data_IF_625739117674
#
_entry.id   IF_625739117674
#
_cell.length_a   1.000
_cell.length_b   1.000
_cell.length_c   1.000
_cell.angle_alpha   90.00
_cell.angle_beta   90.00
_cell.angle_gamma   90.00
#
_symmetry.space_group_name_H-M   'P 1'
#
loop_
_entity.id
_entity.type
_entity.pdbx_description
1 polymer ?
#
# COMPACT_ATOMS: atom_id res chain seq x y z
N UNK A 1 55.94 -15.11 -6.23
CA UNK A 1 54.93 -13.96 -5.29
C UNK A 1 54.69 -13.01 -6.62
N UNK A 2 53.07 -12.68 -6.58
CA UNK A 2 52.49 -11.59 -7.48
C UNK A 2 52.37 -10.39 -6.67
N UNK A 3 53.40 -9.35 -7.08
CA UNK A 3 52.89 -8.00 -6.92
C UNK A 3 51.40 -7.72 -6.77
N UNK A 4 50.36 -6.97 -6.06
CA UNK A 4 49.59 -7.16 -5.72
C UNK A 4 49.12 -5.48 -6.16
N UNK A 5 48.45 -5.57 -7.70
CA UNK A 5 47.83 -4.30 -8.47
C UNK A 5 47.25 -3.27 -7.56
N UNK A 6 47.92 -2.35 -6.72
CA UNK A 6 48.05 -1.27 -6.49
C UNK A 6 46.17 -0.42 -6.87
N UNK A 7 45.61 -0.03 -6.17
CA UNK A 7 44.18 0.69 -6.63
C UNK A 7 44.06 1.83 -7.00
N UNK A 8 44.30 2.20 -7.80
CA UNK A 8 43.92 3.48 -8.34
C UNK A 8 42.92 4.72 -7.67
N UNK A 9 42.87 5.79 -7.72
CA UNK A 9 41.91 6.75 -7.25
C UNK A 9 40.18 6.88 -7.97
N UNK A 10 40.72 6.12 -9.63
CA UNK A 10 39.46 6.54 -10.29
C UNK A 10 38.88 5.02 -10.05
N UNK A 11 39.85 3.77 -9.71
CA UNK A 11 38.91 2.56 -9.52
C UNK A 11 38.42 2.24 -8.15
N UNK A 12 38.57 3.54 -7.02
CA UNK A 12 38.04 3.63 -5.81
C UNK A 12 36.58 4.42 -5.99
N UNK A 13 36.51 5.28 -6.58
CA UNK A 13 35.98 6.06 -6.90
C UNK A 13 34.43 5.68 -7.97
N UNK A 14 35.40 4.72 -9.09
CA UNK A 14 34.42 3.84 -9.64
C UNK A 14 33.50 2.62 -9.03
N UNK A 15 34.46 2.50 -7.75
CA UNK A 15 33.89 0.64 -7.01
C UNK A 15 32.89 1.39 -6.14
N UNK A 16 33.06 2.59 -5.73
CA UNK A 16 32.23 3.25 -4.76
C UNK A 16 30.95 4.01 -5.51
N UNK A 17 30.95 4.39 -6.43
CA UNK A 17 29.56 4.77 -7.46
C UNK A 17 29.06 3.34 -8.10
N UNK A 18 29.52 2.69 -8.08
CA UNK A 18 28.99 1.46 -8.77
C UNK A 18 28.79 0.19 -7.48
N UNK A 19 29.26 0.21 -6.57
CA UNK A 19 28.39 -0.53 -5.36
C UNK A 19 27.14 -0.56 -5.05
N UNK A 20 27.07 -2.12 -5.23
CA UNK A 20 25.00 -2.20 -5.14
C UNK A 20 24.70 -1.92 -5.99
N UNK A 21 25.12 -0.40 -7.51
CA UNK A 21 24.52 -0.33 -8.62
C UNK A 21 24.31 -1.35 -9.43
N UNK A 22 25.39 -2.29 -9.53
CA UNK A 22 25.79 -3.10 -10.12
C UNK A 22 26.09 -4.25 -10.00
N UNK A 23 26.63 -5.27 -10.56
CA UNK A 23 26.66 -6.75 -10.23
C UNK A 23 28.18 -6.69 -9.85
N UNK A 24 28.45 -7.30 -8.92
CA UNK A 24 29.75 -7.52 -8.64
C UNK A 24 30.70 -8.59 -9.65
N UNK A 25 30.12 -9.32 -10.54
CA UNK A 25 30.99 -9.48 -12.05
C UNK A 25 31.01 -8.31 -12.78
N UNK A 26 30.47 -7.58 -13.07
CA UNK A 26 30.24 -6.12 -13.71
C UNK A 26 31.33 -5.70 -13.87
N UNK A 27 31.54 -5.05 -11.84
CA UNK A 27 32.64 -4.29 -11.46
C UNK A 27 33.97 -4.99 -11.53
N UNK A 28 33.93 -6.42 -11.31
CA UNK A 28 35.04 -7.37 -12.04
C UNK A 28 35.23 -7.34 -13.27
N UNK A 29 34.98 -7.17 -14.28
CA UNK A 29 35.06 -6.94 -15.59
C UNK A 29 35.60 -6.27 -15.75
N UNK A 30 35.11 -4.13 -15.55
CA UNK A 30 35.12 -2.96 -15.89
C UNK A 30 36.39 -2.68 -14.99
N UNK A 31 36.87 -3.23 -13.69
CA UNK A 31 38.46 -2.74 -12.90
C UNK A 31 39.24 -3.89 -13.50
N UNK A 32 38.91 -4.70 -14.05
CA UNK A 32 40.25 -6.05 -14.95
C UNK A 32 40.22 -6.77 -13.13
N UNK A 33 39.86 -6.59 -12.21
CA UNK A 33 39.97 -7.12 -11.13
C UNK A 33 39.07 -8.47 -10.75
N UNK A 34 39.79 -9.36 -10.05
CA UNK A 34 38.75 -10.97 -8.98
C UNK A 34 38.07 -10.40 -8.39
N UNK A 35 36.80 -10.93 -8.26
CA UNK A 35 35.67 -10.18 -7.14
C UNK A 35 35.95 -10.57 -5.97
N UNK A 36 37.29 -11.49 -5.85
CA UNK A 36 37.54 -11.56 -4.45
C UNK A 36 38.48 -10.23 -4.01
N UNK A 37 38.84 -10.01 -5.13
CA UNK A 37 39.57 -8.51 -4.76
C UNK A 37 39.07 -7.20 -4.62
N UNK A 38 38.11 -7.35 -5.16
CA UNK A 38 36.74 -6.21 -5.32
C UNK A 38 35.85 -6.29 -4.01
N UNK A 39 35.73 -7.48 -2.98
CA UNK A 39 35.09 -7.79 -2.63
C UNK A 39 35.88 -7.14 -0.95
N UNK A 40 36.81 -7.62 -1.25
CA UNK A 40 38.19 -6.99 0.21
C UNK A 40 38.15 -5.66 0.28
N UNK A 41 38.33 -4.90 -1.46
CA UNK A 41 38.31 -3.64 -1.20
C UNK A 41 37.15 -2.88 -0.65
N UNK A 42 36.09 -3.43 -1.31
CA UNK A 42 34.77 -2.78 -0.70
C UNK A 42 34.58 -2.84 0.81
N UNK A 43 35.10 -3.88 1.77
CA UNK A 43 35.47 -4.56 3.01
C UNK A 43 35.91 -3.52 3.63
N UNK A 44 37.37 -3.04 2.70
CA UNK A 44 38.30 -2.12 3.81
C UNK A 44 37.78 -0.64 3.39
N UNK A 45 37.04 -0.55 2.52
CA UNK A 45 36.03 0.75 2.50
C UNK A 45 34.97 1.26 3.29
N UNK A 46 34.82 0.58 3.84
CA UNK A 46 33.66 0.37 4.94
C UNK A 46 31.79 0.29 3.86
N UNK A 47 32.15 0.29 2.85
CA UNK A 47 31.03 -0.35 1.69
C UNK A 47 29.92 -1.48 2.23
N UNK A 48 29.84 -1.86 3.45
CA UNK A 48 28.79 -2.63 3.35
C UNK A 48 28.69 -3.84 2.68
N UNK A 49 27.73 -4.12 2.40
CA UNK A 49 27.15 -5.34 2.11
C UNK A 49 26.09 -4.48 0.07
N UNK A 50 26.36 -5.00 -1.00
CA UNK A 50 26.50 -4.21 -1.98
C UNK A 50 24.69 -4.46 -2.01
N UNK A 51 23.93 -5.19 -1.34
CA UNK A 51 22.33 -4.91 -0.93
C UNK A 51 22.10 -4.20 -0.22
N UNK A 52 22.56 -3.22 0.13
CA UNK A 52 22.32 -2.20 0.59
C UNK A 52 22.40 -0.89 -0.09
N UNK A 53 23.49 -1.08 -1.22
CA UNK A 53 23.80 0.34 -2.09
C UNK A 53 23.60 0.30 -2.90
N UNK A 54 21.77 -0.29 -3.44
CA UNK A 54 20.76 -0.49 -4.18
C UNK A 54 19.80 0.36 -3.98
N UNK A 55 19.47 1.76 -4.88
CA UNK A 55 18.73 2.90 -4.66
C UNK A 55 17.01 2.42 -4.97
N UNK A 56 16.81 1.50 -3.93
CA UNK A 56 15.05 0.71 -3.94
C UNK A 56 15.30 -0.76 -2.91
N UNK A 57 14.61 -1.50 -3.01
CA UNK A 57 14.55 -2.04 -2.21
C UNK A 57 13.76 -3.84 -2.25
N UNK A 58 14.08 -4.70 -1.64
CA UNK A 58 13.60 -5.55 -2.32
C UNK A 58 12.75 -6.22 -1.85
N UNK A 59 11.84 -6.83 -2.84
CA UNK A 59 10.17 -7.39 -2.75
C UNK A 59 10.13 -8.09 -1.20
N UNK A 60 10.96 -8.54 -0.57
CA UNK A 60 10.95 -9.32 0.68
C UNK A 60 10.72 -8.54 1.72
N UNK A 61 12.03 -7.38 1.58
CA UNK A 61 11.73 -6.24 2.51
C UNK A 61 10.45 -5.17 1.99
N UNK A 62 10.13 -4.73 1.41
CA UNK A 62 8.65 -3.96 0.61
C UNK A 62 7.21 -5.00 1.49
N UNK A 63 7.28 -5.98 1.50
CA UNK A 63 6.63 -7.21 1.54
C UNK A 63 6.39 -7.05 3.45
N UNK A 64 7.39 -7.15 4.11
CA UNK A 64 7.48 -6.41 5.71
C UNK A 64 7.38 -5.66 6.15
N UNK A 65 7.84 -4.35 4.91
CA UNK A 65 7.30 -2.80 5.39
C UNK A 65 5.61 -2.60 5.46
N UNK A 66 5.13 -3.23 4.60
CA UNK A 66 3.56 -3.53 4.53
C UNK A 66 3.00 -4.20 5.25
N UNK A 67 3.49 -4.72 5.86
CA UNK A 67 2.65 -6.14 6.28
C UNK A 67 1.81 -7.04 5.14
N UNK A 68 2.98 -7.82 4.55
CA UNK A 68 2.53 -8.00 3.29
C UNK A 68 2.87 -9.71 3.10
N UNK A 69 2.58 -10.28 2.94
CA UNK A 69 3.29 -11.83 2.22
C UNK A 69 3.36 -10.96 0.56
N UNK A 70 5.19 -12.28 0.91
CA UNK A 70 5.85 -12.26 -0.18
C UNK A 70 5.03 -12.59 -1.59
N UNK A 71 4.07 -13.72 -1.57
CA UNK A 71 3.34 -14.06 -2.22
C UNK A 71 2.49 -13.64 -3.09
N UNK A 72 1.85 -12.50 -2.03
CA UNK A 72 0.99 -11.48 -2.62
C UNK A 72 1.48 -10.24 -3.42
N UNK A 73 2.49 -9.81 -3.42
CA UNK A 73 3.34 -8.85 -4.23
C UNK A 73 3.82 -9.35 -5.52
N UNK A 74 4.35 -10.84 -5.78
CA UNK A 74 4.75 -11.84 -6.82
C UNK A 74 3.78 -12.40 -7.25
N UNK A 75 2.56 -12.94 -6.86
CA UNK A 75 1.71 -13.55 -7.74
C UNK A 75 0.33 -12.43 -8.00
N UNK A 76 0.42 -11.44 -7.32
CA UNK A 76 -1.23 -10.59 -7.78
C UNK A 76 -0.80 -9.18 -7.99
N UNK A 77 0.38 -8.34 -7.30
CA UNK A 77 0.40 -6.98 -7.83
C UNK A 77 1.29 -6.98 -8.87
N UNK A 78 2.41 -7.78 -9.04
CA UNK A 78 3.20 -8.21 -10.20
C UNK A 78 2.35 -8.22 -11.59
N UNK A 79 1.65 -9.29 -11.99
CA UNK A 79 0.53 -9.72 -13.05
C UNK A 79 -0.27 -8.99 -13.28
N UNK A 80 -1.06 -8.41 -12.12
CA UNK A 80 -2.13 -7.80 -12.12
C UNK A 80 -2.56 -6.56 -12.04
N UNK A 81 -1.44 -6.09 -11.49
CA UNK A 81 -1.26 -4.61 -11.58
C UNK A 81 -0.15 -4.12 -11.56
N UNK A 82 0.77 -4.60 -12.09
CA UNK A 82 2.70 -4.46 -13.20
C UNK A 82 3.05 -3.78 -12.62
N UNK A 83 3.51 -4.48 -11.38
CA UNK A 83 4.35 -3.86 -10.23
C UNK A 83 5.12 -4.02 -10.80
N UNK A 84 6.31 -2.78 -11.03
CA UNK A 84 7.69 -2.60 -12.06
C UNK A 84 8.89 -3.40 -11.36
N UNK A 85 8.71 -4.52 -11.23
CA UNK A 85 9.90 -5.47 -10.53
C UNK A 85 10.64 -5.82 -11.22
N UNK A 86 12.18 -5.86 -10.93
CA UNK A 86 13.13 -6.07 -11.42
C UNK A 86 14.13 -7.23 -11.12
N UNK A 87 14.94 -7.78 -11.71
CA UNK A 87 15.16 -9.05 -11.65
C UNK A 87 16.76 -8.73 -10.93
N UNK A 88 17.56 -8.59 -10.20
CA UNK A 88 19.36 -7.98 -9.36
C UNK A 88 19.89 -8.56 -8.81
N UNK A 89 21.57 -9.43 -9.53
CA UNK A 89 22.16 -10.27 -9.19
C UNK A 89 23.05 -9.21 -7.85
N UNK A 90 22.94 -10.01 -6.67
CA UNK A 90 23.61 -9.49 -5.49
C UNK A 90 24.46 -10.20 -5.14
N UNK A 91 24.80 -11.73 -5.50
CA UNK A 91 25.71 -12.50 -5.02
C UNK A 91 25.62 -13.24 -6.12
N UNK A 92 27.02 -14.03 -6.14
CA UNK A 92 27.25 -14.97 -7.38
C UNK A 92 26.30 -15.97 -8.31
N UNK A 93 25.30 -15.93 -7.78
CA UNK A 93 24.06 -17.33 -7.84
C UNK A 93 22.53 -16.60 -7.96
N UNK A 94 22.40 -16.12 -6.62
CA UNK A 94 21.04 -15.35 -6.67
C UNK A 94 20.31 -14.16 -6.93
N UNK A 95 19.32 -14.51 -8.28
CA UNK A 95 18.96 -13.32 -8.59
C UNK A 95 17.61 -12.85 -7.57
N UNK A 96 17.96 -11.64 -7.09
CA UNK A 96 16.44 -11.07 -6.41
C UNK A 96 15.47 -10.14 -6.67
N UNK A 97 14.25 -10.40 -6.86
CA UNK A 97 13.55 -9.44 -7.22
C UNK A 97 13.56 -8.08 -6.37
N UNK A 98 13.72 -6.83 -6.86
CA UNK A 98 13.68 -5.70 -6.50
C UNK A 98 12.96 -4.33 -7.21
N UNK A 99 12.41 -3.65 -6.79
CA UNK A 99 11.90 -2.18 -6.97
C UNK A 99 12.59 -0.88 -6.39
N UNK A 100 13.32 -0.16 -7.44
CA UNK A 100 13.51 1.39 -7.40
C UNK A 100 12.19 1.82 -6.43
N UNK A 101 12.74 3.43 -4.94
CA UNK A 101 12.20 3.56 -4.48
C UNK A 101 11.31 4.52 -5.59
N UNK A 102 11.44 5.65 -6.57
CA UNK A 102 10.68 6.43 -7.37
C UNK A 102 9.85 5.66 -8.24
N UNK A 103 10.32 4.13 -8.50
CA UNK A 103 9.42 3.07 -8.98
C UNK A 103 8.14 2.57 -8.76
N UNK A 104 8.39 2.38 -7.03
CA UNK A 104 7.41 1.90 -6.37
C UNK A 104 6.62 3.16 -5.99
N UNK A 105 7.24 4.53 -5.76
CA UNK A 105 6.27 5.52 -5.15
C UNK A 105 5.57 6.02 -6.23
N UNK A 106 5.96 6.05 -7.64
CA UNK A 106 4.72 6.22 -9.18
C UNK A 106 3.85 5.48 -9.09
N UNK A 107 4.14 3.93 -9.11
CA UNK A 107 3.18 2.82 -9.11
C UNK A 107 2.43 3.13 -8.25
N UNK A 108 2.52 3.16 -7.13
CA UNK A 108 1.45 3.36 -5.32
C UNK A 108 1.16 4.07 -5.45
N UNK A 109 1.39 5.28 -6.66
CA UNK A 109 0.19 7.01 -6.35
C UNK A 109 -1.20 5.99 -7.35
N UNK A 110 -0.63 4.90 -8.04
CA UNK A 110 -1.85 4.96 -9.26
C UNK A 110 -2.72 3.70 -8.49
N UNK A 111 -2.09 2.74 -7.60
CA UNK A 111 -2.76 2.03 -6.70
C UNK A 111 -3.19 1.76 -5.08
N UNK A 112 -3.63 3.13 -4.78
CA UNK A 112 -3.43 3.61 -3.24
C UNK A 112 -4.72 2.40 -2.22
N UNK A 113 -5.16 2.21 -3.32
CA UNK A 113 -6.00 0.61 -2.84
C UNK A 113 -5.36 -0.30 -2.21
N UNK A 114 -4.56 -0.49 -2.87
CA UNK A 114 -3.59 -2.12 -2.21
C UNK A 114 -2.85 -1.77 -0.43
N UNK A 115 -2.74 -0.61 -0.52
CA UNK A 115 -1.69 -0.13 0.39
C UNK A 115 -2.43 0.42 1.66
N UNK A 116 -1.68 0.23 2.89
CA UNK A 116 -2.23 0.34 4.40
C UNK A 116 -0.72 0.79 4.68
N UNK A 117 -0.59 2.58 4.90
CA UNK A 117 0.55 2.76 5.58
C UNK A 117 0.32 3.03 6.91
N UNK A 118 -0.75 2.83 7.38
CA UNK A 118 -1.45 3.13 9.00
C UNK A 118 0.03 2.36 9.82
N UNK A 119 0.63 1.47 9.48
CA UNK A 119 1.40 0.62 10.98
C UNK A 119 2.80 1.24 10.09
N UNK A 120 3.34 1.47 9.01
CA UNK A 120 4.73 1.70 8.51
C UNK A 120 5.17 2.80 8.79
N UNK A 121 6.41 2.92 9.43
CA UNK A 121 7.49 4.21 9.94
C UNK A 121 7.40 5.11 8.68
N UNK A 122 7.58 6.36 9.21
CA UNK A 122 8.07 7.50 8.24
C UNK A 122 9.40 7.29 7.35
N UNK A 123 9.93 7.40 5.93
CA UNK A 123 11.02 7.14 5.25
C UNK A 123 11.56 5.92 5.25
N UNK A 124 10.67 4.65 5.42
CA UNK A 124 11.25 3.09 5.87
C UNK A 124 11.51 2.60 4.23
N UNK A 125 11.05 3.09 3.22
CA UNK A 125 10.72 3.11 1.97
C UNK A 125 11.16 4.36 1.40
N UNK A 126 12.17 5.00 1.52
CA UNK A 126 12.86 5.90 0.80
C UNK A 126 12.31 7.45 1.26
N UNK A 127 12.26 8.31 0.32
CA UNK A 127 11.82 10.04 0.50
C UNK A 127 10.34 9.61 0.21
N UNK A 128 9.26 9.89 1.10
CA UNK A 128 7.62 10.01 0.80
C UNK A 128 7.34 11.04 0.14
N UNK A 129 6.59 10.83 -1.22
CA UNK A 129 5.96 12.23 -1.73
C UNK A 129 4.93 12.28 -0.37
N UNK A 130 4.85 13.65 -0.96
CA UNK A 130 3.70 14.69 -0.09
C UNK A 130 2.20 13.68 0.20
N UNK A 131 1.90 12.98 -0.85
CA UNK A 131 0.38 12.17 -0.83
C UNK A 131 0.79 10.95 -0.14
N UNK A 132 1.86 10.31 0.43
CA UNK A 132 1.83 9.38 1.06
C UNK A 132 1.26 9.79 2.88
N UNK A 133 2.14 10.94 2.52
CA UNK A 133 1.89 11.43 4.34
C UNK A 133 0.15 12.03 4.47
N UNK A 134 -0.76 11.85 3.94
CA UNK A 134 -2.00 11.98 3.56
C UNK A 134 -2.74 11.40 3.46
N UNK A 135 -2.34 9.76 2.54
CA UNK A 135 -3.03 8.55 2.61
C UNK A 135 -2.54 7.92 4.00
N UNK A 136 -1.53 8.19 4.87
CA UNK A 136 -0.65 7.50 5.95
C UNK A 136 -1.72 7.95 7.36
N UNK A 137 -1.93 9.45 7.12
CA UNK A 137 -3.26 10.03 7.78
C UNK A 137 -4.99 9.27 7.48
N UNK A 138 -5.50 9.34 6.14
CA UNK A 138 -6.35 8.47 6.11
C UNK A 138 -6.46 7.40 6.66
N UNK A 139 -5.38 6.21 6.20
CA UNK A 139 -5.03 4.58 6.59
C UNK A 139 -5.44 4.70 8.60
N UNK A 140 -4.81 5.91 9.04
CA UNK A 140 -5.09 5.25 10.57
C UNK A 140 -6.31 6.01 11.16
N UNK A 141 -7.33 6.28 10.31
CA UNK A 141 -8.82 6.92 10.24
C UNK A 141 -9.14 5.46 10.00
N UNK A 142 -8.68 4.36 9.39
CA UNK A 142 -9.51 3.65 8.80
C UNK A 142 -9.28 2.48 10.18
N UNK A 143 -10.75 1.76 10.22
CA UNK A 143 -10.67 0.55 11.69
C UNK A 143 -9.64 -0.23 10.72
N UNK A 144 -9.17 -0.84 11.77
CA UNK A 144 -7.90 -1.96 10.77
C UNK A 144 -8.12 -3.39 11.04
N UNK A 145 -9.56 -3.92 11.66
CA UNK A 145 -10.80 -4.97 11.50
C UNK A 145 -11.38 -4.92 10.17
N UNK A 146 -12.01 -4.09 10.09
CA UNK A 146 -12.56 -3.93 8.40
C UNK A 146 -11.43 -3.91 7.30
N UNK A 147 -10.00 -3.51 7.69
CA UNK A 147 -9.05 -3.89 6.38
C UNK A 147 -8.66 -5.07 6.58
N UNK A 148 -8.30 -5.76 7.67
CA UNK A 148 -7.90 -7.58 8.15
C UNK A 148 -8.49 -8.11 8.21
N UNK A 149 -9.93 -7.72 7.60
CA UNK A 149 -11.45 -8.89 7.63
C UNK A 149 -10.78 -9.69 9.33
N UNK A 150 -11.36 -9.14 10.77
CA UNK A 150 -10.89 -10.05 11.64
C UNK A 150 -12.38 -10.39 11.77
N UNK A 151 -11.77 -12.14 12.43
CA UNK A 151 -13.37 -12.75 12.45
C UNK A 151 -14.19 -12.01 13.90
N UNK A 152 -15.10 -12.34 14.13
CA UNK A 152 -16.23 -11.75 15.19
C UNK A 152 -16.19 -13.18 16.38
N UNK A 153 -16.10 -13.14 17.28
CA UNK A 153 -16.09 -13.50 18.65
C UNK A 153 -17.48 -13.35 19.39
N UNK A 154 -17.86 -14.74 20.40
CA UNK A 154 -19.14 -14.66 20.79
C UNK A 154 -19.47 -13.49 21.62
N UNK A 155 -18.50 -12.71 22.28
CA UNK A 155 -18.78 -11.58 23.12
C UNK A 155 -19.56 -10.94 22.26
N UNK A 156 -18.63 -10.29 21.05
CA UNK A 156 -18.93 -9.41 20.12
C UNK A 156 -20.20 -9.55 19.57
N UNK A 157 -20.65 -10.82 19.20
CA UNK A 157 -21.98 -11.73 18.56
C UNK A 157 -23.01 -11.03 19.69
N UNK A 158 -23.03 -11.21 21.30
CA UNK A 158 -23.60 -11.02 22.52
C UNK A 158 -24.36 -9.47 22.37
N UNK A 159 -22.93 -8.57 22.31
CA UNK A 159 -23.27 -7.11 22.50
C UNK A 159 -23.70 -7.07 21.05
N UNK A 160 -23.68 -6.95 20.05
CA UNK A 160 -24.32 -6.51 18.53
C UNK A 160 -25.47 -6.78 18.63
N UNK A 161 -25.83 -8.48 19.35
CA UNK A 161 -27.48 -8.34 19.48
C UNK A 161 -28.22 -7.30 20.72
N UNK A 162 -27.09 -6.92 21.79
CA UNK A 162 -27.59 -6.17 22.82
C UNK A 162 -27.95 -4.50 22.30
N UNK A 163 -27.36 -4.38 21.52
CA UNK A 163 -27.04 -2.71 21.10
C UNK A 163 -28.03 -2.94 19.98
N UNK A 164 -28.57 -3.73 19.55
CA UNK A 164 -30.12 -3.75 18.45
C UNK A 164 -31.16 -3.67 19.44
N UNK A 165 -31.42 -3.86 20.66
CA UNK A 165 -32.37 -4.09 21.51
C UNK A 165 -32.17 -1.90 22.11
N UNK A 166 -31.79 -1.33 21.37
CA UNK A 166 -31.98 0.09 21.94
C UNK A 166 -32.62 0.49 20.54
N UNK A 167 -33.22 1.06 20.61
CA UNK A 167 -33.71 2.05 19.77
C UNK A 167 -32.83 3.42 19.04
N UNK A 168 -32.52 3.37 17.61
CA UNK A 168 -32.64 4.34 16.98
C UNK A 168 -31.13 3.97 16.37
N UNK A 169 -30.31 2.27 16.74
CA UNK A 169 -29.16 2.99 16.03
C UNK A 169 -29.55 2.64 14.57
N UNK A 170 -28.59 2.89 13.97
CA UNK A 170 -28.34 3.29 12.67
C UNK A 170 -26.95 2.00 12.23
N UNK A 171 -27.17 1.68 10.43
CA UNK A 171 -26.09 0.57 10.40
C UNK A 171 -24.48 1.27 10.53
N UNK A 172 -24.35 2.64 10.09
CA UNK A 172 -22.90 3.38 10.01
C UNK A 172 -22.27 3.38 11.95
N UNK A 173 -23.74 3.21 12.38
CA UNK A 173 -23.37 3.88 14.14
C UNK A 173 -23.04 2.43 14.55
N UNK A 174 -23.74 1.35 14.34
CA UNK A 174 -22.85 -0.09 14.84
C UNK A 174 -21.84 -0.36 14.36
N UNK A 175 -21.75 -0.20 12.83
CA UNK A 175 -20.55 0.00 12.08
C UNK A 175 -19.27 0.30 12.93
N UNK A 176 -19.30 1.96 13.72
CA UNK A 176 -18.64 2.25 14.03
C UNK A 176 -18.12 1.41 15.79
N UNK A 177 -19.22 1.58 16.27
CA UNK A 177 -19.00 0.85 17.62
C UNK A 177 -18.37 -0.39 17.55
N UNK A 178 -18.64 -1.16 16.78
CA UNK A 178 -17.67 -2.74 16.79
C UNK A 178 -16.43 -2.76 15.87
N UNK A 179 -15.80 -1.35 15.55
CA UNK A 179 -14.84 -0.96 14.30
C UNK A 179 -14.75 -1.97 13.55
N UNK A 180 -16.08 -1.79 12.76
CA UNK A 180 -15.98 -2.43 11.26
C UNK A 180 -16.59 -2.14 10.48
N UNK A 181 -17.23 -2.67 9.02
CA UNK A 181 -17.68 -2.21 7.99
C UNK A 181 -18.88 -2.39 7.91
N UNK A 182 -19.62 -1.22 7.55
CA UNK A 182 -21.47 -1.93 7.47
C UNK A 182 -22.09 -3.45 6.76
N UNK A 183 -21.11 -3.62 5.97
CA UNK A 183 -21.19 -4.96 5.41
C UNK A 183 -20.89 -5.99 6.14
N UNK A 184 -20.27 -5.78 7.02
CA UNK A 184 -19.48 -6.93 7.91
C UNK A 184 -20.30 -7.13 9.01
N UNK A 185 -21.06 -6.32 9.98
CA UNK A 185 -21.94 -6.25 10.26
C UNK A 185 -23.44 -6.86 9.46
N UNK A 186 -23.74 -6.34 8.59
CA UNK A 186 -25.25 -6.73 8.06
C UNK A 186 -25.07 -8.46 7.70
N UNK A 187 -23.72 -8.40 6.98
CA UNK A 187 -23.33 -9.96 7.13
C UNK A 187 -23.40 -11.01 8.54
N UNK A 188 -22.70 -10.53 8.97
CA UNK A 188 -23.26 -11.12 10.61
C UNK A 188 -24.29 -11.22 11.08
N UNK A 189 -25.22 -10.34 10.93
CA UNK A 189 -26.71 -10.02 11.53
C UNK A 189 -27.22 -11.49 10.58
N UNK A 190 -27.30 -11.13 9.45
CA UNK A 190 -27.76 -12.58 8.78
C UNK A 190 -27.02 -13.87 9.14
N UNK A 191 -26.11 -13.75 9.41
CA UNK A 191 -25.43 -14.96 9.92
C UNK A 191 -25.56 -15.55 11.38
N UNK A 192 -26.15 -14.73 12.01
CA UNK A 192 -26.42 -14.97 13.33
C UNK A 192 -28.57 -15.13 13.57
N UNK A 193 -29.05 -15.22 12.31
CA UNK A 193 -30.62 -15.03 12.11
C UNK A 193 -30.96 -14.15 13.24
N UNK A 194 -30.69 -13.20 13.22
CA UNK A 194 -31.23 -12.32 14.24
C UNK A 194 -32.35 -11.23 13.37
N UNK A 195 -33.33 -11.19 13.56
CA UNK A 195 -34.85 -10.21 12.76
C UNK A 195 -34.94 -8.88 12.84
N UNK A 196 -34.02 -8.61 14.21
CA UNK A 196 -33.61 -7.03 14.39
C UNK A 196 -33.04 -6.49 13.33
N UNK A 197 -33.60 -5.12 12.97
CA UNK A 197 -32.47 -4.80 11.84
C UNK A 197 -32.63 -3.69 12.71
N UNK A 198 -30.83 -2.52 12.21
CA UNK A 198 -30.78 -1.31 12.66
C UNK A 198 -31.62 -0.36 11.55
N UNK A 199 -31.74 0.94 11.74
CA UNK A 199 -32.86 1.45 11.09
C UNK A 199 -32.02 1.92 9.82
N UNK A 200 -32.47 2.41 9.03
CA UNK A 200 -32.16 2.95 7.72
C UNK A 200 -31.98 4.10 7.90
N UNK A 201 -30.84 5.00 7.36
CA UNK A 201 -30.88 6.22 7.30
C UNK A 201 -31.57 7.05 6.30
N UNK A 202 -31.95 8.41 6.38
CA UNK A 202 -32.45 8.76 5.41
C UNK A 202 -31.76 8.83 3.99
N UNK A 203 -32.45 8.28 2.80
CA UNK A 203 -31.60 7.86 1.60
C UNK A 203 -32.43 8.83 0.65
N UNK A 204 -33.00 9.80 0.98
CA UNK A 204 -33.28 10.81 -0.25
C UNK A 204 -32.54 11.66 -0.40
N UNK A 205 -31.69 12.65 0.68
CA UNK A 205 -31.06 13.29 0.98
C UNK A 205 -29.67 13.73 -0.41
N UNK A 206 -30.11 14.30 -0.89
CA UNK A 206 -29.53 14.47 -2.01
C UNK A 206 -28.16 15.31 -2.15
N UNK A 207 -27.32 14.64 -2.95
CA UNK A 207 -25.47 15.19 -2.68
C UNK A 207 -25.74 16.47 -3.22
N UNK A 208 -24.63 17.64 -2.26
CA UNK A 208 -24.54 18.81 -2.58
C UNK A 208 -23.52 19.11 -3.22
N UNK A 209 -23.04 20.08 -3.87
CA UNK A 209 -22.20 20.09 -4.78
C UNK A 209 -21.19 20.16 -4.12
N UNK A 210 -20.82 20.62 -2.64
CA UNK A 210 -19.57 20.52 -2.05
C UNK A 210 -19.05 19.89 -1.28
N UNK A 211 -20.32 18.82 -0.71
CA UNK A 211 -20.20 17.49 -0.50
C UNK A 211 -19.55 15.94 -1.59
N UNK A 212 -20.24 16.31 -2.93
CA UNK A 212 -19.48 15.60 -4.12
C UNK A 212 -17.95 16.07 -4.50
N UNK A 213 -17.71 17.38 -4.40
CA UNK A 213 -16.47 17.61 -4.17
C UNK A 213 -15.12 17.21 -3.19
N UNK A 214 -15.97 17.17 -2.16
CA UNK A 214 -15.17 16.20 -0.63
C UNK A 214 -14.78 15.00 -0.84
N UNK A 215 -16.40 14.33 -1.41
CA UNK A 215 -16.04 12.82 -1.80
C UNK A 215 -15.69 12.90 -2.30
N UNK A 216 -15.29 13.18 -3.58
CA UNK A 216 -14.01 12.78 -5.33
C UNK A 216 -12.26 12.93 -4.60
N UNK A 217 -12.43 13.92 -3.65
CA UNK A 217 -10.96 14.55 -3.48
C UNK A 217 -10.80 13.65 -2.09
N UNK A 218 -11.75 13.22 -0.87
CA UNK A 218 -10.92 12.00 -0.04
C UNK A 218 -10.85 10.85 -0.56
N UNK A 219 -11.72 10.27 -1.69
CA UNK A 219 -11.75 9.01 -2.70
C UNK A 219 -10.27 8.99 -3.20
N UNK A 220 -10.16 9.80 -4.09
CA UNK A 220 -8.80 9.72 -4.68
C UNK A 220 -7.74 10.16 -3.87
N UNK A 221 -7.27 10.70 -2.62
CA UNK A 221 -6.58 10.44 -1.37
C UNK A 221 -6.59 9.63 -0.60
N UNK A 222 -7.18 8.80 -0.70
CA UNK A 222 -6.71 7.43 0.53
C UNK A 222 -7.70 7.13 1.39
N UNK A 223 -8.85 7.63 1.54
CA UNK A 223 -10.19 7.47 2.69
C UNK A 223 -11.06 6.32 2.70
N UNK A 224 -11.13 5.50 3.64
CA UNK A 224 -12.21 4.52 3.48
C UNK A 224 -13.44 5.26 3.16
N UNK A 225 -14.70 4.88 2.56
CA UNK A 225 -15.94 4.92 1.92
C UNK A 225 -16.42 5.18 3.58
N UNK A 226 -16.15 4.74 4.84
CA UNK A 226 -16.83 5.26 5.70
C UNK A 226 -16.79 6.14 6.40
N UNK A 227 -14.98 6.71 6.42
CA UNK A 227 -14.53 8.15 6.82
C UNK A 227 -15.34 9.31 5.83
N UNK A 228 -15.10 8.52 4.37
CA UNK A 228 -16.19 9.89 3.71
C UNK A 228 -17.34 10.00 3.95
N UNK A 229 -17.77 8.69 4.33
CA UNK A 229 -19.55 9.13 4.76
C UNK A 229 -19.85 9.66 6.06
N UNK A 230 -18.79 9.45 7.10
CA UNK A 230 -18.67 10.27 8.31
C UNK A 230 -18.75 11.48 7.87
N UNK A 231 -17.51 11.96 7.48
CA UNK A 231 -17.26 13.44 6.96
C UNK A 231 -18.39 14.69 6.24
N UNK A 232 -19.13 13.50 5.72
CA UNK A 232 -20.56 14.47 4.88
C UNK A 232 -21.55 13.91 5.50
N UNK A 233 -22.00 13.13 6.77
CA UNK A 233 -22.74 13.04 7.28
C UNK A 233 -24.39 11.89 6.10
N UNK A 234 -23.06 10.94 5.58
CA UNK A 234 -24.02 9.56 4.93
C UNK A 234 -23.04 8.58 4.96
N UNK A 235 -23.77 7.48 4.43
CA UNK A 235 -23.34 5.88 4.79
C UNK A 235 -21.92 5.51 3.56
N UNK A 236 -21.43 4.54 3.81
CA UNK A 236 -19.86 4.48 3.76
C UNK A 236 -20.41 3.45 2.00
N UNK A 237 -21.64 3.32 2.41
CA UNK A 237 -21.82 2.45 1.31
C UNK A 237 -22.80 3.26 0.57
N UNK A 238 -23.68 4.47 0.63
CA UNK A 238 -24.05 5.55 -0.20
C UNK A 238 -23.09 6.40 -1.03
N UNK A 239 -21.98 6.67 -0.25
CA UNK A 239 -20.43 7.09 -1.24
C UNK A 239 -19.82 6.72 -1.82
N UNK A 240 -19.75 5.03 -1.89
CA UNK A 240 -19.15 4.35 -2.85
C UNK A 240 -20.33 3.81 -3.89
N UNK A 241 -21.50 3.70 -3.55
CA UNK A 241 -22.95 3.81 -4.54
C UNK A 241 -23.02 5.22 -5.44
N UNK A 242 -23.16 6.40 -4.85
CA UNK A 242 -22.28 7.51 -5.72
C UNK A 242 -21.11 7.88 -6.24
N UNK A 243 -19.65 7.40 -6.30
CA UNK A 243 -18.91 7.13 -6.69
C UNK A 243 -19.04 5.64 -8.64
N UNK A 244 -19.57 4.41 -7.79
CA UNK A 244 -20.23 4.14 -8.96
C UNK A 244 -20.58 4.66 -10.35
N UNK A 245 -21.64 5.39 -9.43
CA UNK A 245 -22.80 6.22 -10.61
C UNK A 245 -22.15 7.44 -11.34
N UNK A 246 -20.93 7.74 -10.96
CA UNK A 246 -20.50 9.17 -11.36
C UNK A 246 -18.99 8.47 -12.70
N UNK A 247 -18.88 7.23 -12.35
CA UNK A 247 -18.15 6.18 -13.32
C UNK A 247 -16.60 6.27 -12.58
N UNK A 248 -16.60 6.45 -10.94
CA UNK A 248 -14.81 5.93 -10.42
C UNK A 248 -14.55 5.03 -10.65
N UNK A 249 -13.23 4.77 -10.99
CA UNK A 249 -12.09 3.68 -11.02
C UNK A 249 -11.87 3.50 -9.98
N UNK A 250 -12.24 2.06 -9.25
CA UNK A 250 -12.49 1.68 -7.97
C UNK A 250 -10.30 1.36 -7.63
N UNK A 251 -9.74 1.09 -9.04
CA UNK A 251 -8.83 0.24 -8.88
C UNK A 251 -7.69 0.66 -8.84
N UNK A 252 -7.81 2.33 -9.95
CA UNK A 252 -7.18 3.18 -9.91
C UNK A 252 -7.51 4.81 -8.80
N UNK A 253 -8.49 4.98 -8.53
CA UNK A 253 -8.91 5.73 -7.34
C UNK A 253 -9.05 7.28 -8.23
N UNK A 254 -9.79 7.27 -9.43
CA UNK A 254 -9.72 8.45 -10.07
C UNK A 254 -11.06 8.09 -11.17
N UNK A 255 -11.61 9.16 -11.46
CA UNK A 255 -12.63 9.39 -12.36
C UNK A 255 -12.32 8.61 -13.90
N UNK A 256 -13.18 7.85 -15.10
CA UNK A 256 -13.15 7.32 -16.27
C UNK A 256 -13.12 8.57 -16.92
N UNK A 257 -12.29 9.13 -17.75
CA UNK A 257 -12.49 10.08 -18.57
C UNK A 257 -13.70 9.40 -19.31
N UNK A 258 -14.97 10.41 -19.49
CA UNK A 258 -15.94 9.63 -20.58
C UNK A 258 -15.24 10.34 -21.41
N UNK A 259 -15.20 8.75 -22.45
CA UNK A 259 -14.94 8.73 -23.63
C UNK A 259 -15.96 9.41 -24.53
N UNK A 260 -15.80 10.70 -24.91
CA UNK A 260 -16.36 11.43 -25.68
C UNK A 260 -17.16 10.85 -27.06
N UNK A 261 -19.01 11.25 -26.41
CA UNK A 261 -19.63 11.14 -27.07
C UNK A 261 -19.43 11.81 -28.60
N UNK A 262 -18.36 11.11 -29.15
CA UNK A 262 -18.83 11.89 -30.79
C UNK A 262 -20.47 12.34 -30.81
N UNK A 263 -21.05 13.46 -30.96
CA UNK A 263 -22.20 14.63 -31.76
C UNK A 263 -21.96 14.06 -33.16
#
# INVERSE_FOLDING_TARGET
MGCAKNWTKEEIDYLQDKWGSISLKSISANLGRSIDAVKLKAGRLGLGDSRMNFDGITVNQLALALDKSYGQIVNYWVPDYGLPVKRKLFANTARVLVIGYEEFWKWAEQHKELLNLAKMDPNTLGAEPDWAKVKRKADKMRSQKTFQAVNWTPEEDQRLVQVLGTKGMTYPEVARLFDRSEASVKRRLHDLGVKVRPERMENHIKYTFEEVQTLLRMAQEGYSYETIGQTIGKSGLGVRGKLERMGFDFKHRRLKERSGVTS
#
